data_IF_316698507553
#
_entry.id   IF_316698507553
#
_cell.length_a   1.000
_cell.length_b   1.000
_cell.length_c   1.000
_cell.angle_alpha   90.00
_cell.angle_beta   90.00
_cell.angle_gamma   90.00
#
_symmetry.space_group_name_H-M   'P 1'
#
loop_
_entity.id
_entity.type
_entity.pdbx_description
1 polymer ?
#
# COMPACT_ATOMS: atom_id res chain seq x y z
N UNK A 1 1.75 12.66 -8.26
CA UNK A 1 2.97 12.05 -9.01
C UNK A 1 2.96 10.58 -10.36
N UNK A 2 3.23 10.41 -11.31
CA UNK A 2 3.10 9.22 -11.91
C UNK A 2 4.22 8.20 -11.52
N UNK A 3 3.29 7.17 -11.51
CA UNK A 3 3.95 5.73 -11.14
C UNK A 3 4.85 4.97 -12.86
N UNK A 4 5.72 5.35 -12.77
CA UNK A 4 7.03 4.83 -13.62
C UNK A 4 7.50 4.17 -14.31
N UNK A 5 7.70 3.35 -12.67
CA UNK A 5 8.47 2.52 -12.20
C UNK A 5 7.34 1.04 -11.72
N UNK A 6 7.79 0.07 -12.77
CA UNK A 6 6.60 -1.71 -12.86
C UNK A 6 7.89 -2.22 -12.65
N UNK A 7 7.09 -3.65 -11.45
CA UNK A 7 7.88 -4.44 -11.37
C UNK A 7 6.87 -5.98 -11.97
N UNK A 8 6.93 -6.79 -12.46
CA UNK A 8 5.86 -7.77 -13.03
C UNK A 8 4.79 -7.27 -14.05
N UNK A 9 5.20 -6.25 -14.71
CA UNK A 9 4.08 -5.35 -14.91
C UNK A 9 2.67 -4.90 -14.45
N UNK A 10 3.64 -4.45 -13.00
CA UNK A 10 2.64 -3.71 -12.10
C UNK A 10 3.45 -2.63 -11.64
N UNK A 11 2.69 -1.69 -11.08
CA UNK A 11 2.81 -0.48 -11.00
C UNK A 11 3.91 -0.35 -9.30
N UNK A 12 4.91 -0.18 -9.14
CA UNK A 12 5.62 -0.31 -7.50
C UNK A 12 4.99 0.72 -6.30
N UNK A 13 4.86 0.65 -5.18
CA UNK A 13 3.97 1.44 -4.18
C UNK A 13 5.21 1.86 -3.49
N UNK A 14 5.01 3.40 -4.02
CA UNK A 14 5.14 4.40 -2.39
C UNK A 14 4.67 5.57 -2.52
N UNK A 15 5.00 6.51 -1.65
CA UNK A 15 3.79 7.64 -1.27
C UNK A 15 3.19 8.16 -2.11
N UNK A 16 3.50 8.76 -3.27
CA UNK A 16 3.08 9.73 -4.35
C UNK A 16 2.46 8.70 -5.40
N UNK A 17 2.27 7.38 -5.16
CA UNK A 17 1.94 6.62 -5.93
C UNK A 17 0.58 6.54 -6.39
N UNK A 18 -0.04 7.08 -5.70
CA UNK A 18 -1.79 7.21 -5.17
C UNK A 18 -2.48 5.98 -5.08
N UNK A 19 -1.57 4.83 -4.18
CA UNK A 19 -2.44 3.82 -4.23
C UNK A 19 -3.50 3.94 -3.14
N UNK A 20 -4.35 3.18 -3.07
CA UNK A 20 -5.79 3.36 -2.23
C UNK A 20 -6.13 1.46 -2.19
N UNK A 21 -6.10 1.21 -0.66
CA UNK A 21 -7.35 -0.50 -0.32
C UNK A 21 -8.24 0.12 0.18
N UNK A 22 -8.87 -0.52 -0.35
CA UNK A 22 -10.33 -0.34 0.70
C UNK A 22 -10.97 -1.74 1.36
N UNK A 23 -11.69 -1.72 2.30
CA UNK A 23 -11.79 -2.81 2.85
C UNK A 23 -13.19 -3.24 3.62
N UNK A 24 -14.33 -3.63 2.84
CA UNK A 24 -15.63 -4.15 3.80
C UNK A 24 -15.34 -5.71 3.97
N UNK A 25 -16.04 -5.79 5.27
CA UNK A 25 -16.32 -5.16 6.22
C UNK A 25 -15.20 -5.30 7.11
N UNK A 26 -15.54 -4.00 8.00
CA UNK A 26 -14.37 -4.14 9.11
C UNK A 26 -15.33 -4.45 10.50
N UNK A 27 -15.67 -5.11 10.97
CA UNK A 27 -16.66 -5.06 11.93
C UNK A 27 -16.13 -4.75 13.54
N UNK A 28 -16.69 -3.48 14.10
CA UNK A 28 -16.23 -3.18 15.22
C UNK A 28 -17.42 -2.84 16.02
N UNK A 29 -16.72 -3.04 17.67
CA UNK A 29 -17.98 -2.55 18.90
C UNK A 29 -17.74 -1.01 18.66
N UNK A 30 -19.12 -1.04 18.49
CA UNK A 30 -20.32 0.43 18.31
C UNK A 30 -20.80 0.98 19.96
N UNK A 31 -20.39 1.80 20.59
CA UNK A 31 -21.61 2.02 22.17
C UNK A 31 -23.04 2.10 21.03
N UNK A 32 -23.67 1.94 22.49
CA UNK A 32 -24.99 2.03 22.24
C UNK A 32 -25.87 1.98 23.44
N UNK A 33 -27.05 2.29 23.77
CA UNK A 33 -27.08 2.62 25.26
C UNK A 33 -27.44 1.37 25.80
N UNK A 34 -27.90 0.10 24.89
CA UNK A 34 -27.71 -1.34 25.44
C UNK A 34 -26.47 -2.21 25.48
N UNK A 35 -25.23 -1.35 25.44
CA UNK A 35 -23.82 -1.96 24.85
C UNK A 35 -23.22 -2.10 23.74
N UNK A 36 -21.91 -2.67 23.54
CA UNK A 36 -21.39 -2.25 22.98
C UNK A 36 -21.77 -3.58 21.41
N UNK A 37 -22.41 -2.78 20.38
CA UNK A 37 -22.88 -3.77 19.26
C UNK A 37 -21.76 -4.18 18.01
N UNK A 38 -21.50 -5.08 17.35
CA UNK A 38 -20.89 -5.13 16.15
C UNK A 38 -21.80 -4.99 15.19
N UNK A 39 -20.61 -3.68 14.28
CA UNK A 39 -21.09 -3.06 13.35
C UNK A 39 -20.13 -2.92 12.23
N UNK A 40 -20.61 -3.24 11.12
CA UNK A 40 -19.75 -2.93 10.34
C UNK A 40 -19.68 -2.03 9.27
N UNK A 41 -18.02 -1.38 9.35
CA UNK A 41 -17.56 -0.29 9.16
C UNK A 41 -16.51 -0.31 7.71
N UNK A 42 -16.35 0.61 6.82
CA UNK A 42 -15.65 0.60 5.87
C UNK A 42 -13.86 1.00 6.38
N UNK A 43 -12.57 0.75 5.80
CA UNK A 43 -11.86 0.51 6.05
C UNK A 43 -10.83 1.24 4.97
N UNK A 44 -10.19 2.13 4.93
CA UNK A 44 -9.74 2.75 3.87
C UNK A 44 -8.37 2.94 4.37
N UNK A 45 -7.21 2.72 3.61
CA UNK A 45 -5.89 3.18 3.95
C UNK A 45 -4.87 3.48 2.52
N UNK A 46 -4.35 4.80 2.17
CA UNK A 46 -3.60 5.28 1.35
C UNK A 46 -2.42 5.09 1.63
N UNK A 47 -1.57 4.71 -0.18
CA UNK A 47 -0.05 5.06 0.35
C UNK A 47 0.75 6.10 0.56
N UNK A 48 -0.25 7.26 0.27
CA UNK A 48 0.66 8.24 0.55
C UNK A 48 0.90 8.38 2.52
N UNK A 49 0.64 7.52 3.11
CA UNK A 49 0.36 7.36 4.46
C UNK A 49 1.42 6.11 4.92
N UNK A 50 2.50 5.76 3.74
CA UNK A 50 3.26 4.52 3.70
C UNK A 50 4.50 4.76 4.71
N UNK A 51 4.64 4.19 5.33
CA UNK A 51 5.82 3.80 6.42
C UNK A 51 6.78 2.71 6.10
N UNK A 52 8.68 2.79 6.77
CA UNK A 52 8.92 1.39 6.54
C UNK A 52 9.55 1.37 5.05
N UNK A 53 9.74 2.53 4.40
CA UNK A 53 10.39 2.57 2.66
C UNK A 53 11.31 2.05 2.62
N UNK A 54 11.87 1.09 1.49
CA UNK A 54 13.62 1.68 1.65
C UNK A 54 14.13 2.64 1.82
N UNK A 55 15.75 2.15 2.23
CA UNK A 55 16.72 3.22 2.18
C UNK A 55 17.52 4.06 1.35
N UNK A 56 17.67 3.19 0.43
CA UNK A 56 18.73 3.66 -0.88
C UNK A 56 17.37 3.78 -2.25
N UNK A 57 16.44 2.38 -2.24
CA UNK A 57 16.47 2.57 -3.85
C UNK A 57 14.65 3.64 -3.86
N UNK A 58 15.01 4.75 -4.66
CA UNK A 58 14.02 5.00 -5.36
C UNK A 58 12.85 5.04 -6.24
N UNK A 59 11.87 5.28 -6.07
CA UNK A 59 10.97 5.33 -7.32
C UNK A 59 9.94 6.64 -8.05
N UNK A 60 10.52 7.09 -8.70
CA UNK A 60 9.49 8.23 -8.83
C UNK A 60 10.10 9.48 -7.74
N UNK A 61 11.14 9.28 -7.42
CA UNK A 61 11.63 10.53 -6.17
C UNK A 61 11.30 10.10 -4.82
N UNK A 62 10.95 8.97 -4.39
CA UNK A 62 10.40 8.82 -3.41
C UNK A 62 10.96 7.30 -3.07
N UNK A 63 11.08 7.01 -1.52
CA UNK A 63 11.30 5.74 -1.19
C UNK A 63 10.54 4.58 -1.35
N UNK A 64 10.46 3.55 -2.13
CA UNK A 64 9.66 2.34 -2.82
C UNK A 64 9.05 1.69 -1.44
N UNK A 65 8.08 1.08 -1.02
CA UNK A 65 7.50 0.11 -0.51
C UNK A 65 8.46 -0.95 -0.49
N UNK A 66 8.55 -2.25 1.01
CA UNK A 66 9.28 -3.12 0.69
C UNK A 66 8.09 -4.13 1.67
N UNK A 67 8.11 -5.29 1.20
CA UNK A 67 7.78 -6.69 2.46
C UNK A 67 7.29 -6.24 3.86
N UNK A 68 7.99 -5.15 4.41
CA UNK A 68 8.10 -4.84 5.84
C UNK A 68 7.28 -3.45 5.83
N UNK A 69 6.82 -3.06 4.85
CA UNK A 69 6.63 -1.76 4.58
C UNK A 69 4.47 -1.42 4.75
N UNK A 70 4.49 -0.73 5.30
CA UNK A 70 2.93 -0.78 6.00
C UNK A 70 2.27 0.89 5.36
N UNK A 71 0.90 0.68 4.99
CA UNK A 71 0.30 2.28 5.94
C UNK A 71 -0.10 2.67 7.00
N UNK A 72 0.70 3.46 7.41
CA UNK A 72 0.88 3.78 8.71
C UNK A 72 -0.64 3.81 9.50
N UNK A 73 -1.91 4.02 9.02
CA UNK A 73 -2.83 4.26 9.73
C UNK A 73 -4.28 4.05 8.35
N UNK A 74 -5.30 3.70 8.72
CA UNK A 74 -6.84 3.47 8.03
C UNK A 74 -7.87 4.55 8.98
N UNK A 75 -8.68 4.57 8.11
CA UNK A 75 -10.00 5.61 8.48
C UNK A 75 -11.45 4.60 7.84
N UNK A 76 -12.58 5.12 8.61
CA UNK A 76 -13.52 4.74 8.31
C UNK A 76 -14.69 4.00 9.23
N UNK A 77 -13.40 3.77 10.27
CA UNK A 77 -14.21 2.34 11.54
C UNK A 77 -14.11 3.25 12.54
N UNK A 78 -13.67 4.37 12.83
CA UNK A 78 -13.63 5.41 13.74
C UNK A 78 -15.11 5.52 14.68
N UNK A 79 -15.90 4.87 14.19
CA UNK A 79 -17.62 5.04 14.86
C UNK A 79 -17.47 3.37 15.85
N UNK A 80 -16.27 2.73 16.04
CA UNK A 80 -15.70 1.13 16.66
C UNK A 80 -15.02 1.74 18.00
N UNK A 81 -15.60 3.09 18.56
CA UNK A 81 -15.19 3.36 20.26
C UNK A 81 -15.33 2.48 21.12
N UNK A 82 -15.95 1.33 21.43
CA UNK A 82 -16.09 0.50 22.44
C UNK A 82 -15.33 -0.26 22.44
N UNK A 83 -13.94 -0.26 22.46
CA UNK A 83 -12.71 -1.44 22.27
C UNK A 83 -12.11 -2.23 20.50
N UNK A 84 -12.92 -1.17 20.01
CA UNK A 84 -12.27 -1.31 18.47
C UNK A 84 -12.97 -2.29 17.46
N UNK A 85 -11.87 -2.80 16.63
CA UNK A 85 -12.62 -4.18 15.54
C UNK A 85 -12.66 -5.19 16.63
N UNK A 86 -14.01 -6.30 16.17
CA UNK A 86 -14.00 -7.09 17.41
C UNK A 86 -13.13 -8.76 17.14
N UNK A 87 -12.14 -8.44 15.91
CA UNK A 87 -11.31 -9.70 16.04
C UNK A 87 -9.54 -8.51 16.77
N UNK A 88 -9.76 -7.60 16.16
CA UNK A 88 -8.87 -6.93 16.35
C UNK A 88 -8.13 -5.99 17.62
N UNK A 89 -9.06 -5.63 18.20
CA UNK A 89 -9.40 -4.72 18.94
C UNK A 89 -8.83 -3.53 19.20
N UNK A 90 -8.77 -2.47 17.90
CA UNK A 90 -8.27 -1.65 17.37
C UNK A 90 -9.18 -0.80 16.21
N UNK A 91 -8.78 0.17 16.25
CA UNK A 91 -9.40 1.30 15.02
C UNK A 91 -8.25 2.30 14.86
N UNK A 92 -8.39 2.66 13.63
CA UNK A 92 -7.42 3.60 12.18
C UNK A 92 -6.01 2.58 12.57
N UNK A 93 -5.98 1.57 12.03
CA UNK A 93 -4.39 0.68 12.36
C UNK A 93 -4.26 1.06 11.02
N UNK A 94 -2.66 0.60 11.20
CA UNK A 94 -2.30 0.12 10.13
C UNK A 94 -2.38 -0.95 8.92
N UNK A 95 -2.42 -0.77 7.37
CA UNK A 95 -2.39 -1.83 6.35
C UNK A 95 -1.64 -2.25 5.94
N UNK A 96 -0.89 -3.70 6.68
CA UNK A 96 -0.13 -4.53 6.10
C UNK A 96 -0.04 -5.27 4.91
N UNK A 97 1.17 -5.04 4.21
CA UNK A 97 1.39 -6.26 2.87
C UNK A 97 1.08 -7.33 3.46
N UNK A 98 0.58 -8.24 2.65
CA UNK A 98 1.08 -9.68 2.68
C UNK A 98 0.79 -10.53 1.71
N UNK A 99 1.04 -9.91 0.50
CA UNK A 99 1.74 -10.42 -0.82
C UNK A 99 2.32 -9.17 -1.17
N UNK A 100 3.16 -9.75 -2.25
CA UNK A 100 4.50 -8.82 -3.27
C UNK A 100 4.99 -9.48 -3.88
N UNK A 101 6.13 -9.33 -4.66
CA UNK A 101 6.92 -9.70 -5.79
C UNK A 101 7.25 -11.14 -5.67
N UNK A 102 7.38 -12.28 -6.10
CA UNK A 102 7.69 -14.09 -5.60
C UNK A 102 9.64 -13.67 -6.12
N UNK A 103 9.78 -12.60 -7.46
CA UNK A 103 11.17 -12.85 -7.85
C UNK A 103 11.88 -11.52 -7.86
N UNK A 104 10.94 -10.31 -7.66
CA UNK A 104 12.11 -9.04 -7.69
C UNK A 104 12.08 -8.48 -5.99
N UNK A 105 13.30 -8.21 -5.62
CA UNK A 105 13.88 -7.41 -4.59
C UNK A 105 14.48 -6.66 -5.03
N UNK A 106 14.37 -5.47 -4.17
CA UNK A 106 14.94 -4.22 -3.44
C UNK A 106 15.25 -4.43 -2.10
N UNK A 107 16.79 -4.16 -1.78
CA UNK A 107 17.27 -4.35 -0.95
C UNK A 107 17.32 -4.98 -0.11
N UNK A 108 17.17 -6.67 -1.04
CA UNK A 108 17.17 -7.69 -0.34
C UNK A 108 15.66 -8.51 0.21
N UNK A 109 14.66 -7.28 0.08
CA UNK A 109 13.11 -7.28 0.21
C UNK A 109 12.31 -7.55 -0.98
N UNK A 110 11.45 -8.26 -0.88
CA UNK A 110 10.07 -8.32 -1.92
C UNK A 110 9.46 -7.23 -2.33
N UNK A 111 8.81 -6.82 -3.62
CA UNK A 111 8.80 -5.40 -3.82
C UNK A 111 7.11 -5.19 -3.94
N UNK A 112 6.52 -4.54 -2.95
CA UNK A 112 4.37 -4.59 -2.89
C UNK A 112 4.41 -4.11 -4.50
N UNK A 113 3.52 -4.32 -4.86
CA UNK A 113 3.14 -3.94 -6.06
C UNK A 113 1.26 -3.58 -6.16
N UNK A 114 0.93 -2.57 -7.48
CA UNK A 114 -0.68 -2.49 -7.26
C UNK A 114 -1.07 -4.27 -7.55
N UNK A 115 -2.32 -4.23 -7.09
CA UNK A 115 -3.19 -5.26 -6.67
C UNK A 115 -2.53 -6.58 -5.76
N UNK A 116 -1.50 -6.54 -4.56
CA UNK A 116 -0.61 -7.16 -3.84
C UNK A 116 -1.97 -7.08 -2.58
N UNK A 117 -1.98 -7.85 -2.20
CA UNK A 117 -2.86 -8.06 -1.29
C UNK A 117 -2.51 -7.48 0.23
N UNK A 118 -3.52 -6.45 1.22
CA UNK A 118 -3.23 -5.66 2.08
C UNK A 118 -4.34 -6.63 3.59
N UNK A 119 -3.67 -6.64 4.22
CA UNK A 119 -4.57 -6.80 5.68
C UNK A 119 -4.79 -5.39 6.61
N UNK A 120 -5.98 -4.78 7.03
CA UNK A 120 -6.00 -3.70 7.64
C UNK A 120 -6.27 -4.38 9.40
N UNK A 121 -6.04 -3.28 10.10
CA UNK A 121 -6.18 -3.54 11.21
C UNK A 121 -6.42 -4.29 12.39
N UNK A 122 -4.71 -4.89 11.82
CA UNK A 122 -4.27 -6.12 12.23
C UNK A 122 -5.22 -7.92 12.21
N UNK A 123 -5.53 -7.52 10.93
CA UNK A 123 -6.60 -8.51 10.38
C UNK A 123 -8.19 -8.59 10.96
N UNK A 124 -8.65 -7.28 11.27
CA UNK A 124 -10.08 -7.48 11.47
C UNK A 124 -10.81 -7.03 10.31
N UNK A 125 -10.27 -6.89 8.85
CA UNK A 125 -11.09 -6.97 7.56
C UNK A 125 -10.87 -7.92 6.62
N UNK A 126 -11.53 -8.80 5.94
CA UNK A 126 -10.51 -9.75 4.83
C UNK A 126 -9.71 -8.70 4.36
N UNK A 127 -8.62 -10.11 3.07
CA UNK A 127 -7.36 -9.21 2.56
C UNK A 127 -8.30 -8.86 1.44
N UNK A 128 -7.87 -7.46 1.07
CA UNK A 128 -8.01 -6.80 -0.29
C UNK A 128 -6.92 -6.41 -0.51
N UNK A 129 -6.86 -5.90 -2.29
CA UNK A 129 -5.78 -5.49 -2.66
C UNK A 129 -5.14 -3.81 -2.61
N UNK A 130 -4.16 -3.29 -3.21
CA UNK A 130 -4.06 -2.17 -2.99
C UNK A 130 -4.39 -1.50 -4.46
N UNK A 131 -5.38 -0.66 -4.76
CA UNK A 131 -5.48 -0.59 -5.81
C UNK A 131 -4.93 0.95 -6.25
N UNK A 132 -4.38 0.93 -7.64
CA UNK A 132 -3.10 1.99 -8.25
C UNK A 132 -3.33 2.12 -9.89
N UNK A 133 -2.47 3.19 -9.90
CA UNK A 133 -2.22 3.46 -10.93
C UNK A 133 -1.89 2.80 -11.72
N UNK A 134 -2.10 2.33 -12.89
CA UNK A 134 -1.30 1.72 -13.87
C UNK A 134 0.12 2.35 -14.46
N UNK A 135 1.11 1.24 -14.61
CA UNK A 135 2.65 2.09 -15.23
C UNK A 135 2.17 2.72 -16.35
N UNK A 136 2.87 3.95 -16.08
CA UNK A 136 2.97 5.31 -17.24
C UNK A 136 4.10 5.17 -17.92
N UNK A 137 4.03 4.23 -18.62
CA UNK A 137 5.38 4.17 -20.14
C UNK A 137 5.99 5.71 -20.77
N UNK A 138 6.62 6.34 -20.11
CA UNK A 138 6.76 7.91 -21.12
C UNK A 138 7.61 7.49 -21.87
N UNK A 139 7.58 7.70 -23.24
CA UNK A 139 8.49 7.18 -24.36
C UNK A 139 9.91 7.74 -23.85
N UNK A 140 10.85 6.98 -24.24
CA UNK A 140 12.10 7.31 -24.06
C UNK A 140 12.16 8.11 -25.50
N UNK A 141 12.40 9.86 -24.78
CA UNK A 141 12.65 10.99 -26.00
C UNK A 141 14.03 11.00 -26.70
N UNK A 142 15.19 10.47 -25.65
CA UNK A 142 16.33 11.02 -25.57
C UNK A 142 17.04 9.54 -26.43
N UNK A 143 17.77 9.69 -27.14
CA UNK A 143 18.17 8.68 -27.69
C UNK A 143 19.64 7.94 -27.02
N UNK A 144 19.65 6.88 -27.12
CA UNK A 144 20.64 6.55 -25.44
C UNK A 144 22.24 6.34 -26.55
N UNK A 145 22.80 7.26 -25.73
CA UNK A 145 24.20 7.05 -25.92
C UNK A 145 25.17 6.61 -25.58
N UNK A 146 25.95 5.88 -26.47
CA UNK A 146 27.24 4.96 -26.11
C UNK A 146 28.14 5.63 -24.68
N UNK A 147 28.15 4.15 -23.94
CA UNK A 147 29.06 5.15 -22.29
C UNK A 147 30.14 5.00 -22.96
N UNK A 148 30.59 4.25 -24.09
CA UNK A 148 32.70 4.56 -24.08
C UNK A 148 32.69 5.88 -25.17
N UNK A 149 31.95 5.98 -26.17
CA UNK A 149 32.23 7.22 -27.51
C UNK A 149 31.05 8.48 -27.05
N UNK A 150 30.28 8.15 -26.10
CA UNK A 150 29.11 9.28 -26.01
C UNK A 150 28.26 9.77 -27.19
N UNK A 151 28.60 8.99 -28.58
CA UNK A 151 27.36 9.30 -29.43
C UNK A 151 26.35 8.70 -29.66
N UNK A 152 25.23 9.12 -29.82
CA UNK A 152 23.72 8.49 -30.21
C UNK A 152 23.87 7.24 -30.61
N UNK A 153 23.19 5.93 -30.14
CA UNK A 153 22.69 5.02 -30.94
C UNK A 153 21.81 5.40 -31.95
#
# INVERSE_FOLDING_TARGET
MGVTVGVNHMSVVHKDSGGVTICFPDVCKTPTPGGPVPIPYPNIAMSSNSAKGAKKVKCDGNPVCLKDSNFSTSTGDEGGTAGGGVASGTIKNKAEFAMYSFDTKFEGKNVPRAFDIMLHNKMNTPPFPVLQKPIIAMPITEKPKCIICKKEL
#
